data_IF_139793109787
#
_entry.id   IF_139793109787
#
_cell.length_a   1.000
_cell.length_b   1.000
_cell.length_c   1.000
_cell.angle_alpha   90.00
_cell.angle_beta   90.00
_cell.angle_gamma   90.00
#
_symmetry.space_group_name_H-M   'P 1'
#
loop_
_entity.id
_entity.type
_entity.pdbx_description
1 polymer ?
#
# COMPACT_ATOMS: atom_id res chain seq x y z
N UNK A 1 -3.53 7.80 -3.44
CA UNK A 1 -3.25 9.16 -3.20
C UNK A 1 -4.12 9.38 -4.12
N UNK A 2 -5.62 10.79 -3.94
CA UNK A 2 -6.40 10.82 -4.99
C UNK A 2 -5.85 11.60 -6.45
N UNK A 3 -6.10 11.81 -7.70
CA UNK A 3 -5.64 12.10 -8.83
C UNK A 3 -5.30 13.88 -8.24
N UNK A 4 -5.49 14.25 -7.18
CA UNK A 4 -5.03 15.72 -6.95
C UNK A 4 -3.59 15.09 -5.98
N UNK A 5 -2.42 15.60 -6.43
CA UNK A 5 -1.34 15.86 -5.23
C UNK A 5 -1.63 16.88 -4.61
N UNK A 6 -1.98 17.25 -3.32
CA UNK A 6 -2.14 18.71 -2.46
C UNK A 6 -1.15 19.14 -2.48
N UNK A 7 0.11 18.96 -2.64
CA UNK A 7 1.26 19.52 -2.75
C UNK A 7 1.26 20.80 -4.22
N UNK A 8 0.59 20.55 -4.95
CA UNK A 8 0.61 21.38 -5.87
C UNK A 8 0.12 22.86 -5.62
N UNK A 9 -1.01 22.60 -4.73
CA UNK A 9 -2.15 23.49 -4.29
C UNK A 9 -1.22 24.45 -3.16
N UNK A 10 -0.17 24.16 -2.34
CA UNK A 10 0.49 24.91 -1.79
C UNK A 10 0.20 24.54 -0.17
N UNK A 11 1.79 23.92 0.55
CA UNK A 11 1.61 23.64 1.36
C UNK A 11 0.66 23.94 2.33
N UNK A 12 -0.19 25.03 2.82
CA UNK A 12 -0.82 24.98 3.76
C UNK A 12 -2.57 24.37 3.50
N UNK A 13 -2.77 24.52 2.18
CA UNK A 13 -3.96 23.43 2.09
C UNK A 13 -3.71 22.40 1.96
N UNK A 14 -2.72 21.61 2.46
CA UNK A 14 -2.36 20.13 2.68
C UNK A 14 -3.11 20.18 4.05
N UNK A 15 -2.40 20.93 4.62
CA UNK A 15 -2.33 21.07 6.34
C UNK A 15 -3.70 21.56 7.30
N UNK A 16 -4.65 22.89 6.09
CA UNK A 16 -6.13 22.59 6.61
C UNK A 16 -6.67 21.42 6.22
N UNK A 17 -6.34 20.82 4.71
CA UNK A 17 -7.29 19.39 5.07
C UNK A 17 -7.19 18.53 5.62
N UNK A 18 -5.68 18.20 6.23
CA UNK A 18 -5.45 17.72 7.42
C UNK A 18 -6.11 17.58 8.60
N UNK A 19 -6.24 18.89 8.95
CA UNK A 19 -6.68 19.63 10.14
C UNK A 19 -8.11 19.53 9.88
N UNK A 20 -9.20 19.69 8.99
CA UNK A 20 -10.12 19.21 8.40
C UNK A 20 -11.19 18.24 8.56
N UNK A 21 -10.11 17.15 8.44
CA UNK A 21 -10.22 15.77 8.13
C UNK A 21 -10.53 15.42 9.70
N UNK A 22 -9.20 16.04 10.75
CA UNK A 22 -9.53 15.39 11.65
C UNK A 22 -10.04 16.08 12.76
N UNK A 23 -10.64 16.93 12.70
CA UNK A 23 -11.52 18.11 13.04
C UNK A 23 -12.96 17.19 13.09
N UNK A 24 -13.22 17.08 11.96
CA UNK A 24 -14.34 16.18 11.48
C UNK A 24 -14.66 14.98 11.96
N UNK A 25 -13.45 14.04 11.57
CA UNK A 25 -13.61 12.88 12.53
C UNK A 25 -13.81 12.92 13.88
N UNK A 26 -13.18 13.68 14.95
CA UNK A 26 -13.20 14.21 16.35
C UNK A 26 -14.90 14.41 16.55
N UNK A 27 -15.52 15.52 15.40
CA UNK A 27 -16.80 15.44 16.06
C UNK A 27 -18.07 14.35 15.48
N UNK A 28 -17.43 13.69 14.73
CA UNK A 28 -18.21 12.41 14.34
C UNK A 28 -17.93 11.24 15.50
N UNK A 29 -17.13 11.30 16.10
CA UNK A 29 -16.82 9.90 17.22
C UNK A 29 -17.67 10.82 18.44
N UNK A 30 -17.47 12.38 18.58
CA UNK A 30 -18.08 12.45 20.14
C UNK A 30 -19.73 12.66 19.77
N UNK A 31 -20.39 12.89 18.20
CA UNK A 31 -21.77 12.53 18.21
C UNK A 31 -21.85 10.95 18.03
N UNK A 32 -21.36 10.03 17.72
CA UNK A 32 -21.59 9.17 17.76
C UNK A 32 -21.75 8.51 19.32
N UNK A 33 -21.10 9.37 20.40
CA UNK A 33 -21.10 9.48 22.22
C UNK A 33 -19.81 8.11 22.08
N UNK A 34 -19.37 8.45 21.16
CA UNK A 34 -17.81 7.63 21.96
C UNK A 34 -16.69 7.99 22.71
N UNK A 35 -16.88 9.47 22.95
CA UNK A 35 -16.53 10.09 24.07
C UNK A 35 -17.00 9.63 25.72
N UNK A 36 -17.66 8.42 25.52
CA UNK A 36 -18.28 7.86 27.00
C UNK A 36 -17.95 6.41 26.98
N UNK A 37 -17.02 5.92 28.02
CA UNK A 37 -16.43 4.92 28.40
C UNK A 37 -17.57 4.06 28.92
N UNK A 38 -19.05 4.57 29.82
CA UNK A 38 -19.56 3.31 29.56
C UNK A 38 -20.43 2.68 28.48
N UNK A 39 -20.49 3.63 27.59
CA UNK A 39 -21.02 3.08 26.13
C UNK A 39 -20.37 2.14 25.57
N UNK A 40 -18.71 2.55 25.57
CA UNK A 40 -18.02 1.40 24.94
C UNK A 40 -17.77 0.16 25.78
N UNK A 41 -18.00 0.36 27.01
CA UNK A 41 -18.02 -0.50 27.96
C UNK A 41 -19.04 -1.89 27.94
N UNK A 42 -20.54 -1.29 27.60
CA UNK A 42 -21.63 -1.57 27.27
C UNK A 42 -21.89 -2.83 26.38
N UNK A 43 -20.82 -2.73 25.16
CA UNK A 43 -20.61 -3.68 24.30
C UNK A 43 -20.37 -4.75 24.46
N UNK A 44 -19.29 -5.09 25.32
CA UNK A 44 -19.03 -6.03 26.05
C UNK A 44 -19.94 -7.18 26.87
N UNK A 45 -21.17 -5.97 27.66
CA UNK A 45 -21.98 -6.98 28.43
C UNK A 45 -23.16 -7.17 27.29
N UNK A 46 -22.58 -7.13 25.83
CA UNK A 46 -24.14 -7.22 24.84
C UNK A 46 -25.37 -6.16 24.77
N UNK A 47 -25.48 -5.34 25.31
CA UNK A 47 -26.59 -4.45 26.37
C UNK A 47 -26.68 -3.44 25.20
N UNK A 48 -25.55 -2.57 24.34
CA UNK A 48 -25.12 -1.60 23.37
C UNK A 48 -24.65 -2.40 22.42
N UNK A 49 -24.83 -2.54 20.99
CA UNK A 49 -23.82 -2.65 19.46
C UNK A 49 -23.64 -1.74 18.95
N UNK A 50 -24.24 -0.76 19.21
CA UNK A 50 -23.47 0.89 18.53
C UNK A 50 -21.96 0.56 17.89
N UNK A 51 -21.03 0.16 19.07
CA UNK A 51 -19.86 0.67 18.65
C UNK A 51 -19.69 -0.31 17.49
N UNK A 52 -19.63 -2.01 17.52
CA UNK A 52 -19.86 -2.85 16.54
C UNK A 52 -20.12 -2.13 15.64
N UNK A 53 -22.19 -2.08 15.25
CA UNK A 53 -22.17 -1.47 14.12
C UNK A 53 -22.07 -0.56 13.52
N UNK A 54 -21.26 0.11 14.15
CA UNK A 54 -20.47 1.79 13.79
C UNK A 54 -19.33 1.47 12.45
N UNK A 55 -18.46 0.81 13.50
CA UNK A 55 -17.06 0.58 13.56
C UNK A 55 -16.77 -0.55 11.89
N UNK A 56 -17.70 -1.30 11.99
CA UNK A 56 -17.75 -2.50 10.71
C UNK A 56 -18.43 -1.46 9.60
N UNK A 57 -19.72 -0.77 10.30
CA UNK A 57 -20.40 0.14 8.67
C UNK A 57 -19.04 0.91 8.13
N UNK A 58 -18.29 1.68 8.81
CA UNK A 58 -17.17 2.35 8.67
C UNK A 58 -16.31 1.88 7.66
N UNK A 59 -15.87 0.37 7.93
CA UNK A 59 -14.87 -0.30 7.22
C UNK A 59 -15.47 -1.12 6.12
N UNK A 60 -16.66 -1.16 5.93
CA UNK A 60 -17.22 -1.89 4.68
C UNK A 60 -17.31 -0.82 3.98
N UNK A 61 -17.97 0.57 4.10
CA UNK A 61 -17.89 1.77 3.15
C UNK A 61 -16.71 2.09 3.00
N UNK A 62 -15.83 2.20 3.98
CA UNK A 62 -14.11 2.47 3.00
C UNK A 62 -13.64 1.27 2.21
N UNK A 63 -14.24 -0.02 2.57
CA UNK A 63 -13.53 -0.79 1.48
C UNK A 63 -14.19 -1.12 0.24
N UNK A 64 -15.61 -0.61 0.30
CA UNK A 64 -16.38 -0.29 -0.97
C UNK A 64 -15.74 1.07 -1.64
N UNK A 65 -15.91 2.37 -0.93
CA UNK A 65 -15.68 3.47 -1.58
C UNK A 65 -14.18 3.36 -2.09
N UNK A 66 -12.77 2.60 -1.81
CA UNK A 66 -11.83 2.29 -1.69
C UNK A 66 -11.43 1.59 -3.33
N UNK A 67 -12.48 0.49 -3.19
CA UNK A 67 -11.94 -0.51 -4.64
C UNK A 67 -13.27 0.32 -5.47
N UNK A 68 -14.09 0.97 -5.26
CA UNK A 68 -15.75 1.76 -6.42
C UNK A 68 -14.37 2.71 -6.87
N UNK A 69 -13.25 3.57 -6.16
CA UNK A 69 -12.90 4.32 -6.91
C UNK A 69 -11.17 3.73 -7.64
N UNK A 70 -10.55 3.09 -6.93
CA UNK A 70 -10.32 2.32 -8.17
C UNK A 70 -10.51 1.43 -9.39
N UNK A 71 -11.39 1.18 -8.96
CA UNK A 71 -12.36 0.36 -10.36
C UNK A 71 -12.79 1.50 -11.33
N UNK A 72 -12.93 2.69 -10.70
CA UNK A 72 -13.33 3.83 -11.74
C UNK A 72 -12.07 4.10 -12.32
N UNK A 73 -10.85 3.92 -11.76
CA UNK A 73 -9.37 4.85 -11.72
C UNK A 73 -9.15 6.03 -11.32
N UNK A 74 -10.30 6.43 -10.35
CA UNK A 74 -9.58 7.97 -9.28
C UNK A 74 -8.58 7.60 -8.56
N UNK A 75 -8.47 6.46 -8.08
CA UNK A 75 -7.37 5.86 -7.36
C UNK A 75 -6.94 5.06 -7.43
N UNK A 76 -5.25 5.16 -7.10
CA UNK A 76 -4.47 4.24 -7.51
C UNK A 76 -3.96 3.27 -6.04
N UNK A 77 -4.25 2.39 -6.35
CA UNK A 77 -4.19 1.07 -5.25
C UNK A 77 -2.82 0.79 -5.14
N UNK A 78 -2.29 0.55 -5.74
CA UNK A 78 -0.55 0.70 -5.63
C UNK A 78 -0.02 1.63 -4.45
N UNK A 79 -0.43 2.80 -4.75
CA UNK A 79 0.19 3.86 -4.37
C UNK A 79 -0.43 3.79 -3.01
N UNK A 80 -1.38 2.83 -2.41
CA UNK A 80 -1.82 2.65 -0.84
C UNK A 80 -0.91 1.89 -0.44
N UNK A 81 -0.04 2.51 1.34
CA UNK A 81 0.67 1.52 1.94
C UNK A 81 -0.13 0.25 2.54
N UNK A 82 -0.37 -1.06 2.70
CA UNK A 82 -0.41 -1.61 3.29
C UNK A 82 0.38 -2.73 4.15
N UNK A 83 -0.07 -2.20 5.46
CA UNK A 83 1.21 -2.47 6.38
C UNK A 83 1.80 -4.30 6.43
N UNK A 84 2.72 -4.47 6.31
CA UNK A 84 3.17 -5.92 6.05
C UNK A 84 2.71 -6.89 7.63
N UNK A 85 2.60 -8.29 7.52
CA UNK A 85 1.52 -8.76 8.47
C UNK A 85 2.66 -9.86 9.55
N UNK A 86 2.65 -9.20 11.05
CA UNK A 86 3.39 -9.97 11.72
C UNK A 86 2.56 -10.71 12.91
N UNK A 87 2.41 -11.88 12.49
CA UNK A 87 1.55 -12.94 13.13
C UNK A 87 1.50 -12.70 14.66
N UNK A 88 2.37 -13.47 15.07
CA UNK A 88 2.91 -13.47 16.80
C UNK A 88 2.83 -12.38 16.73
N UNK A 89 3.73 -11.22 16.76
CA UNK A 89 3.31 -9.88 17.83
C UNK A 89 2.03 -9.34 17.14
N UNK A 90 1.28 -9.57 16.59
CA UNK A 90 0.30 -8.54 16.15
C UNK A 90 -0.79 -9.64 17.25
N UNK A 91 -1.11 -10.84 17.17
CA UNK A 91 -1.69 -11.64 17.75
C UNK A 91 -1.60 -11.12 19.66
N UNK A 92 -0.15 -10.92 20.04
CA UNK A 92 0.18 -10.89 21.72
C UNK A 92 0.00 -9.09 21.19
N UNK A 93 0.45 -8.70 20.74
CA UNK A 93 -0.16 -6.76 20.57
C UNK A 93 -1.76 -6.44 20.59
N UNK A 94 -2.26 -6.96 19.73
CA UNK A 94 -3.72 -7.10 19.64
C UNK A 94 -5.05 -7.79 21.04
N UNK A 95 -3.77 -8.78 21.71
CA UNK A 95 -4.73 -9.02 23.07
C UNK A 95 -4.18 -8.22 24.09
N UNK A 96 -2.73 -7.68 23.86
CA UNK A 96 -2.61 -6.78 25.01
C UNK A 96 -3.33 -5.15 24.94
N UNK A 97 -3.66 -4.97 23.83
CA UNK A 97 -4.76 -3.68 23.14
C UNK A 97 -5.76 -3.83 23.65
N UNK A 98 -6.38 -5.58 23.55
CA UNK A 98 -7.51 -5.64 24.24
C UNK A 98 -7.94 -5.79 25.97
N UNK A 99 -6.91 -6.55 26.31
CA UNK A 99 -7.12 -6.05 27.74
C UNK A 99 -6.90 -4.79 28.32
N UNK A 100 -6.03 -3.63 27.76
CA UNK A 100 -6.47 -2.27 27.64
C UNK A 100 -7.47 -1.40 27.83
N UNK A 101 -8.09 -2.04 26.74
CA UNK A 101 -9.35 -1.49 26.11
C UNK A 101 -10.46 -1.67 27.43
N UNK A 102 -10.27 -2.97 27.84
CA UNK A 102 -11.53 -3.87 28.52
C UNK A 102 -11.42 -2.89 30.27
N UNK A 103 -9.45 -2.89 30.19
CA UNK A 103 -9.40 -2.12 31.61
C UNK A 103 -10.00 -0.31 31.58
N UNK A 104 -9.83 0.35 30.88
CA UNK A 104 -9.77 1.44 30.33
C UNK A 104 -10.59 2.21 29.96
N UNK A 105 -11.27 0.95 29.39
CA UNK A 105 -12.80 1.56 28.51
C UNK A 105 -12.58 2.54 27.43
N UNK A 106 -11.95 2.50 26.78
CA UNK A 106 -11.04 3.24 25.53
C UNK A 106 -10.33 2.69 24.56
N UNK A 107 -10.67 3.16 23.23
CA UNK A 107 -9.34 2.92 22.58
C UNK A 107 -8.50 4.54 22.16
N UNK A 108 -7.69 3.91 21.88
CA UNK A 108 -6.49 5.46 21.13
C UNK A 108 -7.10 7.30 20.85
N UNK A 109 -8.02 6.28 19.80
CA UNK A 109 -8.90 7.54 19.20
C UNK A 109 -9.95 8.45 19.77
N UNK A 110 -10.59 7.48 20.45
CA UNK A 110 -11.78 7.35 21.55
C UNK A 110 -11.18 8.34 22.78
N UNK A 111 -9.53 7.96 23.30
CA UNK A 111 -9.88 8.88 24.72
C UNK A 111 -9.18 10.76 24.39
N UNK A 112 -8.63 10.31 23.09
CA UNK A 112 -8.18 11.60 22.25
C UNK A 112 -9.57 12.86 22.69
N UNK A 113 -10.52 12.26 21.80
CA UNK A 113 -11.85 12.55 21.64
C UNK A 113 -13.13 13.08 23.66
N UNK A 114 -12.71 11.82 23.88
CA UNK A 114 -12.97 11.95 26.06
C UNK A 114 -12.40 13.39 26.53
N UNK A 115 -10.96 13.20 25.94
CA UNK A 115 -9.95 14.50 26.41
C UNK A 115 -10.24 15.96 26.22
N UNK A 116 -10.74 15.63 25.18
CA UNK A 116 -11.22 17.10 24.36
C UNK A 116 -12.68 17.40 25.03
N UNK A 117 -13.87 16.64 25.68
CA UNK A 117 -14.45 16.75 26.04
C UNK A 117 -14.55 16.45 27.74
N UNK A 118 -13.01 17.15 28.43
CA UNK A 118 -12.65 17.37 28.99
C UNK A 118 -13.17 16.02 30.70
N UNK A 119 -13.29 15.08 29.92
CA UNK A 119 -13.25 13.71 30.89
C UNK A 119 -12.17 13.60 31.18
N UNK A 120 -11.87 13.14 32.81
CA UNK A 120 -10.94 12.47 33.38
C UNK A 120 -10.61 11.19 33.25
N UNK A 121 -11.74 10.38 33.04
CA UNK A 121 -11.56 8.82 32.48
C UNK A 121 -10.65 9.14 31.35
N UNK A 122 -10.62 9.82 30.48
CA UNK A 122 -10.30 9.86 28.77
C UNK A 122 -9.34 10.39 29.12
N UNK A 123 -8.88 11.86 30.02
CA UNK A 123 -7.27 12.02 29.87
C UNK A 123 -6.35 11.41 30.46
N UNK A 124 -6.98 10.60 31.75
CA UNK A 124 -5.68 9.60 32.52
C UNK A 124 -5.22 8.79 31.68
N UNK A 125 -6.04 7.83 30.80
CA UNK A 125 -5.95 7.05 29.61
C UNK A 125 -5.09 7.42 28.66
N UNK A 126 -5.67 8.55 28.13
CA UNK A 126 -4.91 9.03 27.13
C UNK A 126 -3.44 9.21 27.56
N UNK A 127 -2.82 9.64 28.63
CA UNK A 127 -1.85 9.85 29.14
C UNK A 127 -0.79 8.51 29.36
N UNK A 128 -1.48 7.40 29.89
CA UNK A 128 -1.15 6.21 30.31
C UNK A 128 -1.01 5.61 28.82
N UNK A 129 -1.75 5.51 27.44
CA UNK A 129 -1.31 5.59 26.22
C UNK A 129 0.13 6.07 26.03
N UNK A 130 0.26 7.39 25.85
CA UNK A 130 1.35 8.23 25.34
C UNK A 130 2.80 7.62 26.40
N UNK A 131 2.31 7.23 27.97
CA UNK A 131 3.58 6.72 28.71
C UNK A 131 4.00 5.74 27.94
N UNK A 132 2.90 4.61 28.05
CA UNK A 132 3.02 3.06 27.72
C UNK A 132 3.53 3.10 25.88
N UNK A 133 3.16 4.07 25.66
CA UNK A 133 3.37 4.02 23.40
C UNK A 133 5.47 4.40 23.44
N UNK A 134 5.61 5.38 24.41
CA UNK A 134 6.86 5.78 24.61
C UNK A 134 7.71 4.79 25.32
N UNK A 135 7.50 3.56 26.55
CA UNK A 135 8.31 3.11 26.80
C UNK A 135 8.41 1.97 26.02
N UNK A 136 6.97 1.56 25.42
CA UNK A 136 7.18 0.39 24.34
C UNK A 136 9.07 0.70 23.34
N UNK A 137 8.38 2.20 22.50
CA UNK A 137 9.45 2.64 22.16
C UNK A 137 10.85 2.29 22.38
N UNK A 138 11.01 2.63 23.46
CA UNK A 138 12.48 2.23 23.68
C UNK A 138 12.90 0.97 23.94
N UNK A 139 12.01 -0.01 24.47
CA UNK A 139 12.38 -0.77 25.02
C UNK A 139 11.70 -2.32 23.89
N UNK A 140 11.27 -1.87 22.76
CA UNK A 140 11.28 -2.51 21.76
C UNK A 140 12.98 -3.46 21.16
N UNK A 141 13.87 -2.75 21.31
CA UNK A 141 14.91 -3.34 20.86
C UNK A 141 15.49 -4.34 21.58
N UNK A 142 14.94 -4.55 22.66
CA UNK A 142 15.60 -5.67 23.37
C UNK A 142 14.39 -7.02 22.84
N UNK A 143 13.65 -7.13 22.16
CA UNK A 143 12.57 -8.08 22.14
C UNK A 143 12.80 -8.07 20.35
N UNK A 144 13.63 -7.27 19.88
CA UNK A 144 13.76 -7.66 18.45
C UNK A 144 13.56 -8.82 17.66
N UNK A 145 13.65 -9.69 18.31
CA UNK A 145 13.62 -11.33 17.82
C UNK A 145 12.22 -11.76 17.43
N UNK A 146 12.00 -11.57 18.64
CA UNK A 146 10.22 -11.76 18.75
C UNK A 146 9.16 -10.85 17.80
N UNK A 147 9.85 -9.68 17.56
CA UNK A 147 8.96 -7.91 17.27
C UNK A 147 9.15 -8.52 15.64
N UNK A 148 10.79 -9.06 14.69
CA UNK A 148 10.75 -9.91 13.95
C UNK A 148 10.04 -10.93 13.07
N UNK A 149 9.33 -12.01 14.73
CA UNK A 149 9.33 -13.10 14.57
C UNK A 149 7.92 -13.12 13.53
N UNK A 150 7.70 -13.94 12.83
CA UNK A 150 6.93 -14.59 11.61
C UNK A 150 6.44 -13.31 11.01
N UNK A 151 7.93 -12.30 10.33
CA UNK A 151 7.23 -11.52 8.89
C UNK A 151 6.92 -12.56 8.10
N UNK A 152 5.40 -11.93 7.88
CA UNK A 152 4.51 -12.57 6.47
C UNK A 152 4.73 -11.45 5.64
N UNK A 153 4.90 -11.36 4.24
CA UNK A 153 4.83 -10.44 3.63
C UNK A 153 3.31 -9.85 3.50
N UNK A 154 3.05 -8.80 2.44
CA UNK A 154 1.60 -7.76 2.16
C UNK A 154 1.05 -9.19 1.63
N UNK A 155 -0.01 -9.73 3.11
CA UNK A 155 -1.31 -10.61 2.81
C UNK A 155 -2.45 -10.19 2.72
N UNK A 156 -2.97 -9.73 1.24
CA UNK A 156 -4.29 -9.54 1.31
C UNK A 156 -5.14 -10.75 1.44
N UNK A 157 -6.42 -10.85 1.83
CA UNK A 157 -7.51 -11.59 2.00
C UNK A 157 -8.21 -12.66 0.31
N UNK A 158 -7.72 -11.42 -0.61
CA UNK A 158 -8.12 -11.57 -1.97
C UNK A 158 -6.71 -12.94 -2.16
N UNK A 159 -5.35 -12.53 -1.39
CA UNK A 159 -4.52 -13.31 -1.91
C UNK A 159 -4.14 -14.18 -1.77
N UNK A 160 -4.35 -14.87 -0.05
CA UNK A 160 -5.07 -16.17 0.89
C UNK A 160 -5.98 -16.97 0.29
N UNK A 161 -6.60 -16.32 -0.11
CA UNK A 161 -8.33 -16.82 -1.10
C UNK A 161 -8.14 -17.48 -2.49
N UNK A 162 -7.11 -16.89 -3.03
CA UNK A 162 -6.73 -17.12 -4.29
C UNK A 162 -7.75 -16.58 -5.29
N UNK A 163 -8.89 -15.60 -5.21
CA UNK A 163 -9.69 -15.20 -5.53
C UNK A 163 -9.75 -13.93 -6.13
N UNK A 164 -10.50 -12.94 -7.01
CA UNK A 164 -10.62 -11.92 -7.59
C UNK A 164 -10.85 -10.67 -6.29
N UNK A 165 -10.43 -9.69 -6.26
CA UNK A 165 -10.69 -8.99 -5.42
C UNK A 165 -12.28 -8.52 -5.07
N UNK A 166 -12.51 -8.56 -6.33
CA UNK A 166 -14.25 -8.25 -6.46
C UNK A 166 -14.75 -9.15 -5.95
N UNK A 167 -14.73 -10.21 -5.51
CA UNK A 167 -15.37 -11.35 -4.72
C UNK A 167 -14.67 -11.36 -3.47
N UNK A 168 -13.90 -10.52 -2.58
CA UNK A 168 -13.38 -10.43 -1.48
C UNK A 168 -14.75 -9.74 -0.90
N UNK A 169 -14.52 -8.54 -1.80
CA UNK A 169 -15.41 -7.45 -1.66
C UNK A 169 -17.03 -8.00 -1.16
N UNK A 170 -17.08 -8.46 -2.09
CA UNK A 170 -18.78 -8.72 -1.98
C UNK A 170 -18.61 -10.24 -0.71
N UNK A 171 -17.62 -10.97 -0.45
CA UNK A 171 -17.40 -11.71 0.62
C UNK A 171 -17.64 -11.17 2.05
N UNK A 172 -17.13 -9.88 1.95
CA UNK A 172 -16.99 -9.08 3.24
C UNK A 172 -18.20 -8.50 3.88
N UNK A 173 -19.13 -8.10 2.37
CA UNK A 173 -20.29 -7.39 2.27
C UNK A 173 -20.92 -8.24 3.00
N UNK A 174 -21.27 -9.81 2.42
CA UNK A 174 -22.24 -10.72 2.46
C UNK A 174 -21.72 -10.97 4.28
N UNK A 175 -20.63 -11.18 4.48
CA UNK A 175 -20.55 -11.39 6.32
C UNK A 175 -20.70 -10.25 7.00
N UNK A 176 -20.68 -8.89 6.72
CA UNK A 176 -21.25 -7.95 7.68
C UNK A 176 -22.32 -8.10 7.39
N UNK A 177 -23.09 -8.11 6.68
CA UNK A 177 -24.67 -8.24 6.47
C UNK A 177 -25.02 -9.27 8.08
N UNK A 178 -24.53 -10.28 7.53
CA UNK A 178 -24.67 -11.67 8.50
C UNK A 178 -24.34 -11.05 10.00
N UNK A 179 -23.47 -10.26 10.32
CA UNK A 179 -22.94 -9.83 11.77
C UNK A 179 -23.80 -8.59 12.03
N UNK A 180 -24.45 -8.08 11.24
CA UNK A 180 -25.20 -6.77 11.94
C UNK A 180 -26.66 -7.95 12.50
N UNK A 181 -26.74 -8.48 11.55
CA UNK A 181 -28.01 -9.65 11.47
C UNK A 181 -27.91 -9.75 13.50
N UNK A 182 -26.67 -10.57 13.42
CA UNK A 182 -26.35 -11.43 14.73
C UNK A 182 -26.46 -10.18 15.79
N UNK A 183 -25.94 -9.22 15.83
CA UNK A 183 -25.47 -7.97 17.01
C UNK A 183 -27.00 -7.27 16.80
N UNK A 184 -28.06 -7.27 15.90
CA UNK A 184 -29.37 -6.94 16.55
C UNK A 184 -30.09 -8.18 16.67
N UNK A 185 -29.82 -9.71 16.65
CA UNK A 185 -30.44 -10.37 17.72
C UNK A 185 -29.75 -10.68 19.00
N UNK A 186 -28.28 -10.20 19.07
CA UNK A 186 -27.79 -10.32 20.75
C UNK A 186 -28.59 -8.95 21.78
N UNK A 187 -28.36 -8.31 21.14
CA UNK A 187 -28.96 -7.08 21.54
C UNK A 187 -30.59 -7.02 22.08
N UNK A 188 -31.26 -7.67 21.10
CA UNK A 188 -33.21 -8.19 21.53
C UNK A 188 -32.69 -9.56 22.59
N UNK A 189 -31.65 -10.18 22.67
CA UNK A 189 -31.51 -11.35 23.60
C UNK A 189 -31.17 -10.65 25.21
N UNK A 190 -30.66 -9.77 24.98
CA UNK A 190 -29.51 -9.26 26.20
C UNK A 190 -30.10 -7.96 26.78
N UNK A 191 -31.07 -7.38 25.90
CA UNK A 191 -32.16 -5.97 26.48
C UNK A 191 -32.93 -6.63 27.66
N UNK A 192 -32.56 -6.03 28.79
CA UNK A 192 -33.70 -5.48 29.97
C UNK A 192 -34.57 -4.89 29.59
N UNK A 193 -35.88 -5.55 29.77
CA UNK A 193 -37.16 -4.57 29.18
C UNK A 193 -37.27 -3.40 29.59
N UNK A 194 -36.47 -2.58 30.42
CA UNK A 194 -37.13 -1.67 31.59
C UNK A 194 -35.96 -0.63 31.39
N UNK A 195 -34.73 -0.51 30.54
CA UNK A 195 -33.90 0.62 30.50
C UNK A 195 -32.95 0.75 29.37
N UNK A 196 -33.66 1.81 27.94
CA UNK A 196 -32.55 2.52 27.75
C UNK A 196 -33.69 3.37 26.69
N UNK A 197 -34.42 5.18 26.43
CA UNK A 197 -34.65 5.57 25.57
C UNK A 197 -34.57 5.06 24.20
N UNK A 198 -35.53 4.67 23.68
CA UNK A 198 -35.06 4.47 21.81
C UNK A 198 -34.93 5.79 21.54
N UNK A 199 -33.28 5.48 21.26
CA UNK A 199 -32.79 6.96 20.66
C UNK A 199 -33.46 6.84 18.99
N UNK A 200 -33.95 8.62 19.40
CA UNK A 200 -34.72 8.88 18.39
C UNK A 200 -34.34 8.96 17.10
N UNK A 201 -34.58 7.88 16.33
CA UNK A 201 -34.55 8.04 14.84
C UNK A 201 -35.74 6.63 14.78
N UNK A 202 -36.70 6.80 14.31
CA UNK A 202 -38.15 5.87 13.62
C UNK A 202 -37.44 5.56 12.49
N UNK A 203 -36.53 4.78 12.39
CA UNK A 203 -35.91 3.75 11.19
C UNK A 203 -37.15 2.80 10.62
N UNK A 204 -37.71 2.70 9.95
CA UNK A 204 -38.21 1.84 9.29
C UNK A 204 -37.51 0.72 8.82
N UNK A 205 -37.75 -0.57 8.77
CA UNK A 205 -37.09 -1.60 8.36
C UNK A 205 -36.88 -1.69 7.04
N UNK A 206 -37.68 -1.10 6.31
CA UNK A 206 -37.38 -0.91 4.95
C UNK A 206 -36.40 0.13 4.37
N UNK A 207 -35.53 1.17 5.55
CA UNK A 207 -34.52 2.05 5.10
C UNK A 207 -33.11 1.08 5.23
N UNK A 208 -33.40 0.48 6.33
CA UNK A 208 -32.17 -0.67 6.45
C UNK A 208 -32.07 -1.82 5.26
N UNK A 209 -33.48 -2.35 4.82
CA UNK A 209 -33.50 -3.41 3.98
C UNK A 209 -32.39 -2.99 2.57
N UNK A 210 -33.05 -1.47 2.52
CA UNK A 210 -33.04 -0.32 1.17
C UNK A 210 -31.16 -0.10 1.30
N UNK A 211 -30.70 0.31 2.12
CA UNK A 211 -29.07 0.31 2.54
C UNK A 211 -28.36 -1.60 2.20
N UNK A 212 -28.70 -2.20 3.10
CA UNK A 212 -28.65 -3.48 2.73
C UNK A 212 -27.97 -3.93 1.14
N UNK A 213 -29.62 -3.73 0.39
CA UNK A 213 -29.17 -3.70 -0.94
C UNK A 213 -28.63 -3.24 -2.02
N UNK A 214 -28.52 -1.68 -1.52
CA UNK A 214 -27.40 -0.81 -1.95
C UNK A 214 -26.09 -1.27 -1.64
N UNK A 215 -25.48 -1.13 -0.81
CA UNK A 215 -24.24 -1.64 -0.37
C UNK A 215 -23.89 -2.96 -1.02
N UNK A 216 -24.55 -4.03 -1.68
CA UNK A 216 -24.94 -5.24 -1.84
C UNK A 216 -24.37 -4.92 -3.33
N UNK A 217 -25.69 -4.24 -4.44
CA UNK A 217 -25.33 -3.65 -5.46
C UNK A 217 -23.84 -3.07 -5.55
N UNK A 218 -23.78 -2.69 -5.00
CA UNK A 218 -22.35 -1.78 -5.74
C UNK A 218 -21.39 -2.58 -5.14
N UNK A 219 -21.15 -3.91 -4.19
CA UNK A 219 -20.18 -4.46 -4.26
C UNK A 219 -20.24 -5.85 -5.49
N UNK A 220 -21.60 -5.79 -5.86
CA UNK A 220 -21.86 -6.93 -6.96
C UNK A 220 -21.27 -5.92 -8.46
N UNK A 221 -21.26 -4.54 -8.41
CA UNK A 221 -20.74 -3.71 -9.70
C UNK A 221 -19.24 -4.14 -9.11
N UNK A 222 -18.87 -3.57 -8.46
CA UNK A 222 -17.22 -3.63 -8.09
C UNK A 222 -16.80 -5.11 -8.71
N UNK A 223 -17.70 -6.58 -8.59
CA UNK A 223 -16.76 -7.58 -8.88
C UNK A 223 -17.57 -7.42 -10.24
N UNK A 224 -18.36 -7.35 -10.58
CA UNK A 224 -18.75 -7.48 -12.67
C UNK A 224 -17.83 -6.49 -12.94
N UNK A 225 -17.49 -5.30 -12.94
CA UNK A 225 -16.55 -4.17 -13.49
C UNK A 225 -15.50 -4.73 -13.46
N UNK A 226 -14.89 -6.03 -12.01
CA UNK A 226 -13.81 -5.84 -12.39
C UNK A 226 -12.41 -4.68 -11.84
N UNK A 227 -11.31 -5.35 -11.37
CA UNK A 227 -10.49 -4.31 -11.15
C UNK A 227 -9.50 -4.19 -12.30
N UNK A 228 -9.14 -2.66 -12.42
CA UNK A 228 -8.73 -2.73 -13.91
C UNK A 228 -6.75 -3.30 -14.29
N UNK A 229 -6.95 -4.40 -15.59
CA UNK A 229 -5.95 -4.66 -16.12
C UNK A 229 -4.74 -3.63 -16.05
N UNK A 230 -3.58 -3.89 -16.48
CA UNK A 230 -2.60 -2.72 -16.66
C UNK A 230 -2.47 -2.22 -17.97
N UNK A 231 -3.07 -2.96 -19.04
CA UNK A 231 -3.82 -2.10 -20.20
C UNK A 231 -5.08 -1.23 -19.80
N UNK A 232 -5.43 -1.11 -19.54
CA UNK A 232 -6.69 -0.37 -18.62
C UNK A 232 -6.24 0.97 -18.03
N UNK A 233 -5.40 0.63 -16.92
CA UNK A 233 -4.77 1.17 -15.81
C UNK A 233 -4.02 2.05 -16.77
N UNK A 234 -2.90 1.58 -17.59
CA UNK A 234 -2.36 2.93 -18.50
C UNK A 234 -3.07 3.63 -19.19
N UNK A 235 -4.75 3.09 -19.80
CA UNK A 235 -5.16 4.08 -20.57
C UNK A 235 -5.97 5.58 -20.00
N UNK A 236 -6.08 4.91 -18.28
CA UNK A 236 -6.78 5.80 -17.52
C UNK A 236 -5.65 6.80 -16.63
N UNK A 237 -4.53 5.97 -16.45
CA UNK A 237 -3.25 6.70 -15.47
C UNK A 237 -2.21 7.05 -16.36
N UNK A 238 -1.97 6.88 -17.62
CA UNK A 238 -0.94 6.83 -18.07
C UNK A 238 -0.77 8.41 -18.82
N UNK A 239 -1.30 9.11 -18.95
CA UNK A 239 -1.40 10.66 -19.14
C UNK A 239 -0.29 11.27 -18.08
N UNK A 240 -0.31 10.72 -17.12
CA UNK A 240 0.47 11.34 -15.82
C UNK A 240 2.13 11.08 -15.85
N UNK A 241 2.05 10.46 -16.49
CA UNK A 241 3.71 9.37 -17.14
C UNK A 241 4.21 9.89 -18.38
N UNK A 242 3.19 9.63 -19.32
CA UNK A 242 3.45 10.40 -20.79
C UNK A 242 4.38 10.86 -20.49
N UNK A 243 4.65 12.22 -20.04
CA UNK A 243 5.91 13.49 -20.11
C UNK A 243 7.13 12.63 -19.57
N UNK A 244 7.44 11.10 -19.11
CA UNK A 244 8.77 10.92 -18.71
C UNK A 244 9.24 10.07 -20.26
N UNK A 245 8.44 9.47 -20.37
CA UNK A 245 8.60 8.79 -22.34
C UNK A 245 8.70 9.73 -23.23
N UNK A 246 8.08 10.90 -22.86
CA UNK A 246 8.32 12.12 -23.73
C UNK A 246 9.59 12.78 -23.81
N UNK A 247 10.28 13.11 -22.58
CA UNK A 247 11.29 13.62 -22.47
C UNK A 247 12.63 12.48 -22.27
N UNK A 248 12.54 11.16 -22.48
CA UNK A 248 13.64 10.16 -22.75
C UNK A 248 14.12 9.80 -21.18
N UNK A 249 13.46 10.57 -20.05
CA UNK A 249 13.77 10.68 -18.35
C UNK A 249 14.06 8.91 -18.41
N UNK A 250 13.56 7.99 -18.58
CA UNK A 250 13.62 6.37 -17.88
C UNK A 250 14.43 6.11 -18.85
N UNK A 251 15.04 6.44 -20.18
CA UNK A 251 16.27 5.65 -20.90
C UNK A 251 17.04 5.98 -20.42
N UNK A 252 17.73 5.00 -19.46
CA UNK A 252 19.79 5.15 -18.83
C UNK A 252 20.43 4.63 -19.82
N UNK A 253 21.50 5.22 -20.07
CA UNK A 253 22.61 5.20 -21.08
C UNK A 253 23.49 3.41 -20.71
N UNK A 254 24.14 2.68 -21.15
CA UNK A 254 24.74 1.74 -20.42
C UNK A 254 25.83 1.64 -19.45
N UNK A 255 26.71 3.14 -19.69
CA UNK A 255 27.49 3.11 -18.76
C UNK A 255 27.11 3.92 -17.35
N UNK A 256 25.65 4.02 -17.39
CA UNK A 256 25.07 4.41 -15.90
C UNK A 256 24.15 3.32 -15.48
N UNK A 257 23.94 1.88 -16.16
CA UNK A 257 23.83 0.71 -15.80
C UNK A 257 25.20 0.34 -14.79
N UNK A 258 26.40 0.18 -15.89
CA UNK A 258 27.69 -0.30 -15.17
C UNK A 258 27.90 0.71 -13.62
N UNK A 259 27.79 1.75 -13.23
CA UNK A 259 27.72 2.59 -12.58
C UNK A 259 27.19 2.34 -11.24
N UNK A 260 25.41 2.09 -11.58
CA UNK A 260 24.70 1.32 -10.87
C UNK A 260 24.71 0.21 -10.02
N UNK A 261 25.31 -1.16 -10.93
CA UNK A 261 25.52 -2.44 -11.28
C UNK A 261 26.81 -2.33 -10.19
N UNK A 262 27.57 -1.60 -9.93
CA UNK A 262 29.28 -1.50 -8.99
C UNK A 262 28.82 -0.68 -8.20
N UNK A 263 27.72 -0.37 -7.30
CA UNK A 263 26.92 0.62 -6.31
C UNK A 263 26.52 -0.28 -5.16
N UNK A 264 27.05 -0.78 -4.34
CA UNK A 264 26.90 -1.29 -3.22
C UNK A 264 25.48 -1.05 -2.21
N UNK A 265 25.31 0.00 -2.41
CA UNK A 265 24.15 0.29 -1.76
C UNK A 265 22.94 0.63 -2.39
N UNK A 266 22.78 -0.28 -3.67
CA UNK A 266 21.64 0.05 -4.50
C UNK A 266 21.16 -1.82 -4.76
N UNK A 267 20.21 -2.22 -5.23
CA UNK A 267 19.85 -3.43 -5.16
C UNK A 267 19.43 -3.16 -6.43
N UNK A 268 20.25 -3.45 -7.90
CA UNK A 268 20.26 -3.61 -9.12
C UNK A 268 19.40 -4.90 -9.75
N UNK A 269 18.14 -4.79 -10.01
CA UNK A 269 16.93 -5.57 -10.68
C UNK A 269 17.03 -5.46 -12.20
N UNK A 270 17.85 -6.93 -13.13
CA UNK A 270 17.40 -6.58 -14.26
C UNK A 270 16.36 -7.39 -15.42
N UNK A 271 15.89 -7.08 -15.59
CA UNK A 271 14.72 -7.89 -16.34
C UNK A 271 15.09 -8.15 -17.77
N UNK A 272 14.99 -8.92 -18.61
CA UNK A 272 15.51 -9.19 -19.94
C UNK A 272 14.07 -9.60 -20.46
N UNK A 273 13.81 -8.79 -21.44
CA UNK A 273 12.52 -9.42 -22.21
C UNK A 273 12.75 -9.99 -23.91
N UNK A 274 14.40 -10.25 -23.74
CA UNK A 274 14.77 -10.92 -25.63
C UNK A 274 14.20 -12.51 -25.04
N UNK A 275 14.47 -13.20 -26.33
CA UNK A 275 14.16 -14.54 -26.72
C UNK A 275 14.87 -15.12 -25.89
N UNK A 276 14.03 -16.69 -25.57
CA UNK A 276 15.42 -17.70 -24.72
C UNK A 276 16.91 -17.80 -25.25
N UNK A 277 16.62 -17.96 -27.10
CA UNK A 277 17.92 -18.39 -27.17
C UNK A 277 18.89 -17.25 -27.15
N UNK A 278 18.56 -16.35 -27.45
CA UNK A 278 19.29 -14.51 -27.44
C UNK A 278 19.91 -14.71 -25.99
N UNK A 279 18.80 -15.01 -24.62
CA UNK A 279 19.27 -14.84 -23.50
C UNK A 279 20.26 -15.90 -22.76
N UNK A 280 20.21 -17.47 -23.98
CA UNK A 280 21.15 -17.98 -23.32
C UNK A 280 22.63 -17.45 -24.49
N UNK A 281 22.43 -17.15 -25.24
CA UNK A 281 23.75 -16.59 -25.80
C UNK A 281 24.59 -14.92 -24.76
N UNK A 282 23.73 -14.41 -24.56
CA UNK A 282 24.09 -13.69 -24.01
C UNK A 282 23.58 -13.04 -22.85
N UNK A 283 23.58 -12.83 -21.73
CA UNK A 283 22.92 -11.58 -20.87
C UNK A 283 23.52 -11.39 -19.92
N UNK A 284 23.49 -10.26 -18.95
CA UNK A 284 23.81 -9.84 -18.24
C UNK A 284 23.78 -10.32 -16.49
N UNK A 285 24.76 -10.08 -15.87
CA UNK A 285 24.81 -11.21 -14.84
C UNK A 285 23.40 -10.81 -13.96
N UNK A 286 23.27 -11.19 -13.50
CA UNK A 286 21.97 -12.04 -12.38
C UNK A 286 20.48 -11.25 -13.20
N UNK A 287 20.70 -10.63 -14.53
CA UNK A 287 19.64 -10.30 -15.10
C UNK A 287 18.36 -11.46 -15.11
N UNK A 288 16.85 -11.64 -15.07
CA UNK A 288 16.04 -12.13 -14.85
C UNK A 288 15.33 -12.55 -16.67
N UNK A 289 15.18 -13.19 -17.14
CA UNK A 289 14.20 -13.17 -18.61
C UNK A 289 12.59 -13.12 -18.06
N UNK A 290 12.16 -12.29 -18.52
CA UNK A 290 10.53 -12.29 -18.48
C UNK A 290 9.32 -11.64 -19.26
N UNK A 291 8.54 -11.78 -19.66
CA UNK A 291 8.13 -12.02 -20.93
C UNK A 291 7.08 -11.01 -20.58
N UNK A 292 6.04 -10.33 -21.82
CA UNK A 292 4.71 -9.11 -21.43
C UNK A 292 3.94 -9.89 -20.77
N UNK A 293 3.50 -11.34 -20.96
CA UNK A 293 2.77 -11.75 -19.84
C UNK A 293 2.78 -12.01 -18.26
N UNK A 294 4.24 -12.34 -18.36
CA UNK A 294 4.31 -12.69 -16.89
C UNK A 294 4.34 -11.16 -16.12
N UNK A 295 4.02 -9.83 -16.59
CA UNK A 295 4.14 -8.57 -16.16
C UNK A 295 3.17 -8.40 -16.03
N UNK A 296 1.38 -9.30 -16.40
CA UNK A 296 -0.06 -9.18 -15.94
C UNK A 296 0.62 -10.33 -14.61
N UNK A 297 0.97 -10.90 -14.33
CA UNK A 297 1.20 -11.57 -13.26
C UNK A 297 1.35 -11.23 -11.83
N UNK A 298 0.66 -11.68 -10.76
CA UNK A 298 0.53 -10.62 -9.36
C UNK A 298 1.34 -10.97 -8.92
N UNK A 299 2.01 -12.23 -8.87
CA UNK A 299 3.31 -12.98 -8.23
C UNK A 299 4.46 -12.42 -8.82
N UNK A 300 5.20 -11.95 -10.13
CA UNK A 300 6.09 -11.36 -10.50
C UNK A 300 6.08 -9.71 -10.39
N UNK A 301 5.27 -9.32 -10.45
CA UNK A 301 5.01 -7.78 -10.25
C UNK A 301 5.15 -7.45 -8.44
N UNK A 302 4.45 -8.20 -7.68
CA UNK A 302 4.63 -8.50 -6.34
C UNK A 302 6.11 -8.07 -5.44
N UNK A 303 6.93 -9.23 -5.99
CA UNK A 303 9.05 -9.08 -6.16
C UNK A 303 9.15 -7.89 -6.60
N UNK A 304 8.96 -6.97 -7.21
CA UNK A 304 9.23 -5.89 -7.58
C UNK A 304 8.91 -4.93 -6.73
N UNK A 305 7.59 -4.81 -6.10
CA UNK A 305 6.93 -4.03 -5.13
C UNK A 305 7.75 -3.73 -4.18
N UNK A 306 8.32 -5.14 -3.37
CA UNK A 306 8.94 -5.22 -2.45
C UNK A 306 10.53 -4.80 -1.93
N UNK A 307 10.92 -4.66 -3.46
CA UNK A 307 12.12 -3.78 -3.59
C UNK A 307 12.15 -2.81 -2.44
N UNK A 308 13.71 -2.31 -2.00
CA UNK A 308 13.70 -1.03 -1.08
C UNK A 308 13.41 -0.04 -1.98
N UNK A 309 13.98 1.27 -0.63
CA UNK A 309 13.91 2.33 -1.70
C UNK A 309 15.03 2.68 -2.76
N UNK A 310 15.84 2.17 -2.36
CA UNK A 310 17.49 1.93 -2.93
C UNK A 310 17.05 0.85 -4.15
N UNK A 311 16.41 0.48 -4.52
CA UNK A 311 16.17 -1.04 -5.26
C UNK A 311 15.96 -0.44 -6.89
N UNK A 312 16.79 -0.57 -7.75
CA UNK A 312 16.19 0.16 -9.41
C UNK A 312 16.16 -1.12 -10.16
N UNK A 313 14.89 -0.99 -11.31
CA UNK A 313 14.47 -2.09 -11.85
C UNK A 313 15.09 -1.65 -13.33
N UNK A 314 15.91 -2.62 -14.21
CA UNK A 314 16.20 -2.31 -15.44
C UNK A 314 15.61 -3.07 -16.46
N UNK A 315 14.65 -2.37 -17.76
CA UNK A 315 14.19 -3.60 -18.49
C UNK A 315 15.39 -3.51 -19.79
N UNK A 316 15.53 -4.31 -20.10
CA UNK A 316 16.39 -5.00 -21.70
C UNK A 316 15.67 -5.42 -22.66
N UNK A 317 15.34 -4.98 -23.70
CA UNK A 317 14.78 -5.62 -24.81
C UNK A 317 15.45 -5.17 -26.22
N UNK A 318 15.40 -5.81 -27.25
CA UNK A 318 15.96 -5.48 -28.83
C UNK A 318 15.29 -4.67 -28.94
N UNK A 319 13.94 -4.14 -28.93
CA UNK A 319 12.85 -3.17 -29.81
C UNK A 319 12.66 -2.02 -28.36
N UNK A 320 12.85 -1.19 -28.56
CA UNK A 320 12.72 0.19 -27.83
C UNK A 320 10.46 0.23 -27.78
N UNK A 321 9.97 -0.38 -28.24
CA UNK A 321 8.38 -0.28 -28.27
C UNK A 321 8.41 -1.43 -27.10
N UNK A 322 8.65 -2.60 -27.30
CA UNK A 322 8.62 -3.92 -26.06
C UNK A 322 8.60 -3.12 -24.23
N UNK A 323 9.98 -2.38 -24.44
CA UNK A 323 10.64 -2.28 -23.70
C UNK A 323 9.61 -1.25 -23.02
N UNK A 324 9.35 0.20 -23.64
CA UNK A 324 8.72 1.03 -23.49
C UNK A 324 6.87 0.12 -23.12
N UNK A 325 6.56 -0.76 -23.37
CA UNK A 325 4.58 -1.03 -23.46
C UNK A 325 5.05 -1.58 -22.01
N UNK A 326 6.27 -2.81 -21.79
CA UNK A 326 6.86 -3.42 -20.34
C UNK A 326 6.57 -1.82 -18.95
N UNK A 327 7.98 -1.31 -19.76
CA UNK A 327 7.89 -0.39 -19.12
C UNK A 327 6.32 0.87 -18.26
N UNK A 328 5.41 0.92 -19.56
CA UNK A 328 3.91 1.47 -19.08
C UNK A 328 3.54 0.44 -18.12
N UNK A 329 3.10 -0.71 -18.26
CA UNK A 329 2.30 -1.70 -17.42
C UNK A 329 2.97 -2.06 -15.73
N UNK A 330 4.69 -1.84 -15.76
CA UNK A 330 4.93 -1.97 -14.77
C UNK A 330 4.64 -0.81 -13.74
N UNK A 331 4.78 0.58 -14.67
CA UNK A 331 4.90 1.90 -13.98
C UNK A 331 3.70 1.56 -13.61
N UNK A 332 2.39 1.58 -13.86
CA UNK A 332 1.02 1.44 -13.21
C UNK A 332 0.65 0.81 -12.15
N UNK A 333 1.37 0.09 -11.95
CA UNK A 333 0.95 -1.50 -10.96
C UNK A 333 1.96 -0.91 -9.83
N UNK A 334 3.34 0.16 -9.92
CA UNK A 334 3.36 1.28 -8.75
C UNK A 334 4.80 0.92 -8.78
N UNK A 335 5.65 0.35 -9.80
CA UNK A 335 6.76 -0.28 -9.49
C UNK A 335 7.76 0.83 -9.73
N UNK A 336 8.73 1.22 -8.43
CA UNK A 336 9.42 2.50 -8.34
C UNK A 336 10.73 2.54 -9.39
N UNK A 337 11.26 2.90 -9.41
CA UNK A 337 12.53 3.17 -9.87
C UNK A 337 12.96 2.79 -10.85
N UNK A 338 11.86 2.60 -12.00
CA UNK A 338 12.16 1.45 -12.91
C UNK A 338 13.10 2.51 -14.41
N UNK A 339 13.51 1.99 -15.00
CA UNK A 339 14.44 2.51 -16.32
C UNK A 339 14.50 1.34 -17.34
N UNK A 340 14.54 2.04 -18.57
CA UNK A 340 14.68 1.23 -19.67
C UNK A 340 16.24 0.86 -20.01
N UNK A 341 17.01 0.57 -20.55
CA UNK A 341 18.06 0.59 -20.86
C UNK A 341 18.38 0.80 -22.61
N UNK A 342 18.89 2.11 -22.93
CA UNK A 342 18.81 2.84 -23.54
C UNK A 342 19.43 1.64 -25.22
N UNK A 343 18.45 1.44 -26.57
CA UNK A 343 18.78 0.40 -27.25
C UNK A 343 19.38 -0.89 -26.97
N UNK A 344 19.35 -1.30 -25.38
CA UNK A 344 19.19 -2.76 -25.12
C UNK A 344 20.71 -3.09 -25.13
N UNK A 345 20.90 -4.21 -25.41
CA UNK A 345 22.37 -5.05 -25.43
C UNK A 345 22.84 -4.87 -27.02
N UNK A 346 22.22 -3.97 -27.75
CA UNK A 346 22.94 -3.66 -29.49
C UNK A 346 24.24 -2.67 -28.76
N UNK A 347 23.42 -1.24 -28.19
CA UNK A 347 24.50 -0.85 -27.83
C UNK A 347 25.34 -0.62 -26.94
N UNK A 348 25.17 -1.81 -25.95
CA UNK A 348 25.95 -2.40 -24.73
C UNK A 348 27.30 -2.99 -25.79
N UNK A 349 26.24 -4.04 -26.48
CA UNK A 349 27.76 -4.44 -27.46
C UNK A 349 28.84 -3.50 -27.81
N UNK A 350 28.22 -2.67 -28.66
CA UNK A 350 28.93 -1.39 -29.62
C UNK A 350 29.73 -0.88 -28.51
N UNK A 351 28.95 -0.18 -27.28
CA UNK A 351 30.54 0.32 -26.35
C UNK A 351 31.27 -0.34 -25.96
N UNK A 352 30.83 -1.40 -25.57
CA UNK A 352 32.07 -2.78 -24.51
C UNK A 352 32.70 -3.32 -25.59
N UNK A 353 32.61 -4.00 -26.87
CA UNK A 353 33.34 -5.26 -27.44
C UNK A 353 34.64 -5.17 -27.90
N UNK A 354 35.07 -3.62 -28.12
CA UNK A 354 36.28 -3.65 -28.76
C UNK A 354 37.13 -3.18 -27.91
N UNK A 355 36.43 -2.75 -26.41
CA UNK A 355 37.47 -1.78 -25.62
C UNK A 355 38.26 -3.11 -24.85
N UNK A 356 39.24 -2.72 -24.36
CA UNK A 356 40.54 -3.59 -23.54
C UNK A 356 40.66 -3.09 -22.39
N UNK A 357 40.74 -3.60 -21.18
CA UNK A 357 41.28 -2.99 -19.71
C UNK A 357 42.56 -3.69 -19.26
N UNK A 358 43.91 -2.83 -19.15
CA UNK A 358 44.62 -3.19 -18.52
C UNK A 358 44.96 -4.24 -19.43
N UNK A 359 44.89 -4.68 -20.83
CA UNK A 359 45.45 -5.83 -21.77
C UNK A 359 44.42 -7.18 -21.56
N UNK A 360 43.45 -6.74 -20.98
CA UNK A 360 42.27 -7.66 -20.98
C UNK A 360 41.09 -7.39 -21.22
N UNK A 361 40.27 -8.64 -21.71
CA UNK A 361 38.83 -8.40 -22.23
C UNK A 361 37.89 -8.12 -21.10
N UNK A 362 37.13 -7.09 -21.32
CA UNK A 362 36.13 -6.52 -20.62
C UNK A 362 35.38 -7.73 -20.19
N UNK A 363 34.83 -8.26 -19.30
CA UNK A 363 33.48 -8.94 -18.89
C UNK A 363 32.32 -8.26 -19.20
N UNK A 364 31.92 -8.75 -20.19
CA UNK A 364 30.61 -8.25 -20.81
C UNK A 364 29.14 -8.31 -20.11
N UNK A 365 29.44 -9.62 -19.39
CA UNK A 365 28.31 -9.60 -18.27
C UNK A 365 28.47 -9.08 -16.75
N UNK A 366 29.74 -8.90 -16.52
CA UNK A 366 29.82 -7.99 -15.22
C UNK A 366 31.02 -7.02 -15.54
N UNK A 367 30.73 -6.15 -16.07
CA UNK A 367 31.82 -5.02 -16.36
C UNK A 367 31.73 -4.18 -14.98
N UNK A 368 33.02 -4.35 -14.54
CA UNK A 368 33.68 -3.26 -13.05
C UNK A 368 33.88 -2.14 -13.60
N UNK A 369 33.75 -1.07 -12.35
CA UNK A 369 33.56 0.38 -12.35
C UNK A 369 34.72 0.67 -13.05
N UNK A 370 35.60 0.63 -12.88
CA UNK A 370 37.04 1.10 -14.01
C UNK A 370 36.63 0.95 -15.93
N UNK A 371 35.78 0.31 -15.69
CA UNK A 371 35.53 0.67 -17.45
C UNK A 371 34.90 2.04 -17.76
N UNK A 372 34.32 2.70 -16.21
CA UNK A 372 33.92 4.03 -16.33
C UNK A 372 34.91 5.35 -16.45
N UNK A 373 36.49 4.78 -16.48
CA UNK A 373 37.43 5.87 -16.51
C UNK A 373 37.92 5.94 -17.79
N UNK A 374 37.41 4.51 -19.13
CA UNK A 374 38.03 4.25 -20.50
C UNK A 374 36.89 5.68 -21.22
N UNK A 375 35.82 6.35 -20.49
CA UNK A 375 35.13 7.30 -20.80
C UNK A 375 34.74 8.58 -19.95
N UNK A 376 34.88 9.74 -20.94
CA UNK A 376 34.84 11.32 -20.48
C UNK A 376 33.89 11.08 -19.28
N UNK A 377 34.10 12.26 -18.47
CA UNK A 377 33.31 12.27 -17.28
C UNK A 377 31.63 12.72 -17.99
N UNK A 378 31.84 13.45 -18.88
CA UNK A 378 29.88 14.41 -19.47
C UNK A 378 29.66 13.15 -20.75
N UNK A 379 30.04 11.92 -21.01
CA UNK A 379 29.60 10.89 -22.11
C UNK A 379 28.15 10.73 -21.58
N UNK A 380 27.94 10.76 -20.44
CA UNK A 380 26.83 10.47 -20.51
C UNK A 380 25.89 11.57 -19.56
N UNK A 381 24.70 11.86 -19.29
CA UNK A 381 23.92 12.67 -18.38
C UNK A 381 23.48 11.11 -17.19
N UNK A 382 23.34 11.48 -16.06
CA UNK A 382 22.93 10.68 -15.12
C UNK A 382 21.81 10.95 -15.04
N UNK A 383 20.67 9.94 -15.14
CA UNK A 383 18.80 10.18 -14.86
C UNK A 383 17.99 8.88 -13.80
N UNK A 384 19.19 8.46 -13.69
CA UNK A 384 18.65 7.24 -12.65
C UNK A 384 18.54 8.64 -11.09
N UNK A 385 16.67 8.72 -10.51
CA UNK A 385 16.55 9.59 -9.41
C UNK A 385 16.26 8.14 -8.69
N UNK A 386 16.88 8.15 -7.68
CA UNK A 386 16.57 7.43 -6.47
C UNK A 386 15.24 8.24 -5.67
N UNK A 387 13.87 7.47 -5.72
CA UNK A 387 13.09 7.75 -5.19
C UNK A 387 13.17 7.35 -3.79
N UNK A 388 13.91 8.50 -2.92
CA UNK A 388 13.99 7.95 -1.29
C UNK A 388 13.23 8.13 -0.29
N UNK A 389 12.23 8.90 -1.14
CA UNK A 389 10.71 8.88 -0.25
C UNK A 389 9.60 7.07 -0.66
N UNK A 390 10.22 6.37 0.93
CA UNK A 390 8.94 5.93 0.75
C UNK A 390 8.33 6.82 1.66
N UNK A 391 6.67 7.02 0.83
CA UNK A 391 6.29 7.81 1.76
C UNK A 391 5.38 7.75 2.92
N UNK A 392 6.01 8.16 4.27
CA UNK A 392 5.95 7.04 5.49
C UNK A 392 6.41 6.12 6.16
N UNK A 393 7.65 5.80 5.62
CA UNK A 393 8.33 4.87 7.05
C UNK A 393 8.14 5.88 8.61
N UNK A 394 7.37 6.29 8.87
CA UNK A 394 7.35 6.39 9.88
C UNK A 394 7.64 5.60 10.95
N UNK A 395 9.09 4.98 11.07
CA UNK A 395 9.15 4.29 12.71
C UNK A 395 10.78 4.35 12.23
N UNK A 396 11.35 4.75 13.03
CA UNK A 396 13.10 4.74 13.63
C UNK A 396 13.64 6.33 13.21
N UNK A 397 12.98 7.40 14.12
CA UNK A 397 14.46 8.39 14.51
C UNK A 397 13.82 8.72 15.82
#
# INVERSE_FOLDING_TARGET
MLPIDMSDFGKWIGYLTFFTVGVSFGAVLEMAGFGDSRKLAAQFYFKDMTVFKTMFTSIIVACLLIFLFSALGLLDFSQIYVNPTYLWPGVVGGLIMGVGFIIGGYCPGTSIVSAASLKIDGMVFLIGTLIGAGLFGETVKYYSDFWNSSFTDRWLLSDWLNWSIGATVVAITVMALILFYFAEKTEALFQDKGTVEKAIWNKNKKTYLASAVVIFLISLFIWSFGQPDPKRKWNIMGAQYQPQLDSREVFIHPLEYVKTWNDANVKLVTLDMRSEDEFKQFHLDSAKRFSLEDVVKKEFVFDLLQLPPQGVVVIVSNTEEEAVRAWQWLKVQGVANLYILENGLNNWNQLFSDKVLHLEKIDLTRPSAKVLELFPKDFYKAKIKLKTTKKGAGLCS
#
